data_IF_350774716178
#
_entry.id   IF_350774716178
#
_cell.length_a   1.000
_cell.length_b   1.000
_cell.length_c   1.000
_cell.angle_alpha   90.00
_cell.angle_beta   90.00
_cell.angle_gamma   90.00
#
_symmetry.space_group_name_H-M   'P 1'
#
loop_
_entity.id
_entity.type
_entity.pdbx_description
1 polymer ?
#
# COMPACT_ATOMS: atom_id res chain seq x y z
N UNK A 1 -25.70 -27.52 -3.73
CA UNK A 1 -25.39 -26.39 -4.87
C UNK A 1 -25.56 -25.15 -4.31
N UNK A 2 -26.37 -24.76 -4.27
CA UNK A 2 -26.81 -23.49 -3.22
C UNK A 2 -25.73 -22.76 -2.01
N UNK A 3 -25.02 -23.22 -1.52
CA UNK A 3 -23.96 -22.96 -0.23
C UNK A 3 -23.20 -22.37 -1.25
N UNK A 4 -22.33 -22.61 -1.71
CA UNK A 4 -21.25 -22.68 -2.31
C UNK A 4 -21.73 -20.88 -3.45
N UNK A 5 -22.65 -21.42 -4.03
CA UNK A 5 -23.35 -20.17 -4.75
C UNK A 5 -23.43 -18.79 -3.95
N UNK A 6 -23.99 -18.71 -2.51
CA UNK A 6 -23.57 -17.84 -1.78
C UNK A 6 -22.40 -17.63 -1.53
N UNK A 7 -21.39 -18.37 -0.99
CA UNK A 7 -20.08 -17.99 -0.66
C UNK A 7 -19.62 -17.15 -1.72
N UNK A 8 -19.99 -17.46 -3.10
CA UNK A 8 -19.01 -16.88 -4.22
C UNK A 8 -19.70 -15.84 -4.41
N UNK A 9 -20.79 -15.42 -4.29
CA UNK A 9 -21.85 -14.47 -4.44
C UNK A 9 -21.15 -13.30 -3.34
N UNK A 10 -21.14 -13.63 -2.20
CA UNK A 10 -20.87 -12.78 -0.98
C UNK A 10 -19.22 -12.39 -1.36
N UNK A 11 -18.66 -13.13 -1.69
CA UNK A 11 -17.04 -12.90 -1.63
C UNK A 11 -17.03 -11.45 -3.11
N UNK A 12 -17.35 -12.31 -3.98
CA UNK A 12 -17.51 -11.41 -5.32
C UNK A 12 -17.89 -9.59 -4.42
N UNK A 13 -19.52 -9.57 -4.04
CA UNK A 13 -19.96 -8.43 -3.06
C UNK A 13 -18.96 -7.80 -2.53
N UNK A 14 -18.45 -8.63 -1.44
CA UNK A 14 -17.14 -7.80 -1.08
C UNK A 14 -16.26 -7.16 -1.70
N UNK A 15 -15.48 -7.65 -2.14
CA UNK A 15 -14.55 -7.73 -3.25
C UNK A 15 -14.61 -6.34 -3.95
N UNK A 16 -16.27 -6.60 -4.43
CA UNK A 16 -16.89 -5.23 -5.51
C UNK A 16 -16.74 -3.84 -4.59
N UNK A 17 -17.31 -3.87 -2.91
CA UNK A 17 -17.29 -2.95 -1.96
C UNK A 17 -16.23 -2.92 -1.67
N UNK A 18 -15.10 -3.37 -1.88
CA UNK A 18 -13.58 -2.87 -1.63
C UNK A 18 -13.38 -2.03 -2.79
N UNK A 19 -13.53 -2.22 -3.63
CA UNK A 19 -13.08 -1.79 -4.95
C UNK A 19 -13.33 -0.62 -4.99
N UNK A 20 -14.64 -0.60 -4.77
CA UNK A 20 -15.38 1.40 -4.43
C UNK A 20 -14.94 2.00 -3.50
N UNK A 21 -14.39 1.46 -2.52
CA UNK A 21 -13.83 1.85 -1.03
C UNK A 21 -12.35 2.51 -1.81
N UNK A 22 -11.87 1.64 -1.94
CA UNK A 22 -10.45 2.47 -2.92
C UNK A 22 -10.58 3.53 -4.26
N UNK A 23 -11.45 3.07 -5.02
CA UNK A 23 -11.10 4.00 -6.12
C UNK A 23 -12.05 5.33 -5.73
N UNK A 24 -13.20 5.51 -4.47
CA UNK A 24 -13.42 6.69 -4.12
C UNK A 24 -12.73 7.49 -3.41
N UNK A 25 -11.53 6.75 -2.48
CA UNK A 25 -10.58 7.19 -1.72
C UNK A 25 -9.41 7.50 -2.70
N UNK A 26 -8.87 7.54 -3.90
CA UNK A 26 -8.43 7.82 -4.57
C UNK A 26 -8.91 8.83 -5.55
N UNK A 27 -9.90 9.01 -5.92
CA UNK A 27 -10.56 10.33 -6.40
C UNK A 27 -10.14 11.51 -5.39
N UNK A 28 -10.32 11.14 -3.97
CA UNK A 28 -9.70 12.44 -3.02
C UNK A 28 -8.73 12.74 -2.66
N UNK A 29 -7.76 11.61 -2.82
CA UNK A 29 -6.65 11.85 -2.44
C UNK A 29 -5.38 12.48 -3.48
N UNK A 30 -5.02 13.83 -2.87
CA UNK A 30 -3.89 14.62 -4.12
C UNK A 30 -2.57 13.92 -3.92
N UNK A 31 -1.92 14.48 -5.00
CA UNK A 31 -0.31 14.08 -5.03
C UNK A 31 0.76 14.04 -4.29
N UNK A 32 0.35 15.04 -3.42
CA UNK A 32 1.06 15.52 -2.01
C UNK A 32 0.85 14.66 -1.01
N UNK A 33 -0.53 13.90 -1.15
CA UNK A 33 -0.76 13.00 0.54
C UNK A 33 -0.50 11.88 -0.49
N UNK A 34 -0.06 11.39 -1.44
CA UNK A 34 0.63 9.72 -1.95
C UNK A 34 2.29 10.07 -2.02
N UNK A 35 2.98 11.39 -1.95
CA UNK A 35 4.49 11.75 -1.47
C UNK A 35 4.14 11.35 0.25
N UNK A 36 3.60 12.07 0.60
CA UNK A 36 3.23 12.07 1.97
C UNK A 36 3.13 10.42 2.58
N UNK A 37 2.17 9.56 2.33
CA UNK A 37 1.97 8.05 2.01
C UNK A 37 3.25 7.47 1.97
N UNK A 38 4.05 7.65 0.60
CA UNK A 38 5.23 6.93 0.42
C UNK A 38 6.59 7.63 1.35
N UNK A 39 6.44 8.48 1.55
CA UNK A 39 7.48 8.78 3.06
C UNK A 39 7.07 8.05 4.00
N UNK A 40 6.01 8.14 4.52
CA UNK A 40 5.42 7.71 6.00
C UNK A 40 6.09 6.24 5.60
N UNK A 41 5.34 5.24 4.79
CA UNK A 41 6.06 3.95 4.40
C UNK A 41 7.21 3.49 5.08
N UNK A 42 8.42 4.78 3.78
CA UNK A 42 9.78 4.39 4.09
C UNK A 42 10.14 4.35 5.22
N UNK A 43 9.65 5.39 6.13
CA UNK A 43 10.05 5.66 7.62
C UNK A 43 9.22 4.57 8.35
N UNK A 44 8.36 4.41 7.92
CA UNK A 44 8.00 2.85 8.61
C UNK A 44 9.11 1.53 8.70
N UNK A 45 9.30 1.37 7.57
CA UNK A 45 10.28 0.16 6.98
C UNK A 45 11.57 0.60 7.86
N UNK A 46 12.07 1.90 7.82
CA UNK A 46 13.46 1.91 8.76
C UNK A 46 12.85 1.52 9.91
N UNK A 47 11.95 2.37 10.71
CA UNK A 47 11.96 1.98 12.23
C UNK A 47 11.45 0.53 12.59
N UNK A 48 10.99 -0.17 11.68
CA UNK A 48 10.34 -1.34 12.10
C UNK A 48 11.72 -2.27 12.06
N UNK A 49 12.17 -2.23 10.99
CA UNK A 49 13.66 -3.27 10.64
C UNK A 49 14.85 -2.73 10.95
N UNK A 50 14.66 -1.79 11.93
CA UNK A 50 15.91 -0.69 11.89
C UNK A 50 16.76 -0.83 11.29
N UNK A 51 17.84 0.12 11.17
CA UNK A 51 19.40 0.51 10.18
C UNK A 51 19.63 -0.81 9.03
N UNK A 52 19.50 -1.88 9.53
CA UNK A 52 20.42 -2.88 9.43
C UNK A 52 19.44 -3.54 7.83
N UNK A 53 18.08 -3.23 7.72
CA UNK A 53 17.24 -3.42 6.95
C UNK A 53 16.71 -2.17 5.71
N UNK A 54 17.57 -1.54 4.97
CA UNK A 54 17.58 -0.98 4.17
C UNK A 54 16.84 -1.53 2.67
N UNK A 55 16.47 -2.60 3.02
CA UNK A 55 15.33 -4.01 2.29
C UNK A 55 14.64 -3.00 1.44
N UNK A 56 13.53 -2.59 1.96
CA UNK A 56 12.43 -1.91 0.90
C UNK A 56 11.81 -0.76 0.98
N UNK A 57 12.51 -0.14 -0.08
CA UNK A 57 12.04 1.62 -0.63
C UNK A 57 11.42 1.34 -1.32
N UNK A 58 10.40 2.42 -1.42
CA UNK A 58 9.04 3.04 -1.96
C UNK A 58 9.57 4.62 -2.79
N UNK A 59 9.06 4.44 -4.08
CA UNK A 59 9.41 6.02 -4.38
C UNK A 59 8.27 5.93 -5.47
N UNK A 60 8.00 7.25 -5.74
CA UNK A 60 6.79 8.06 -7.00
C UNK A 60 7.76 8.88 -7.54
N UNK A 61 7.68 8.60 -8.96
CA UNK A 61 8.07 9.35 -10.18
C UNK A 61 7.02 10.73 -9.84
N UNK A 62 8.41 12.18 -9.95
CA UNK A 62 8.16 13.43 -9.78
C UNK A 62 7.35 13.49 -10.92
N UNK A 63 6.50 14.19 -10.62
CA UNK A 63 5.04 14.63 -11.81
C UNK A 63 5.51 16.23 -12.22
N UNK A 64 5.59 16.15 -13.07
CA UNK A 64 5.60 17.93 -14.10
C UNK A 64 3.82 18.23 -14.10
N UNK A 65 3.57 18.95 -13.70
CA UNK A 65 2.37 19.60 -13.62
C UNK A 65 1.10 19.38 -14.24
N UNK A 66 0.60 18.05 -14.12
CA UNK A 66 -0.43 17.25 -15.15
C UNK A 66 -1.70 16.76 -14.40
N UNK A 67 -2.87 17.73 -14.58
CA UNK A 67 -4.21 17.31 -14.20
C UNK A 67 -4.66 15.85 -13.70
N UNK A 68 -3.75 14.73 -15.25
CA UNK A 68 -4.19 13.39 -15.37
C UNK A 68 -3.46 12.54 -14.51
N UNK A 69 -2.25 13.12 -13.64
CA UNK A 69 -1.39 12.11 -13.11
C UNK A 69 -1.97 11.22 -12.15
N UNK A 70 -3.43 10.78 -12.11
CA UNK A 70 -4.12 9.74 -11.46
C UNK A 70 -3.91 8.58 -12.28
N UNK A 71 -3.77 8.60 -13.43
CA UNK A 71 -3.67 7.64 -15.32
C UNK A 71 -2.28 7.49 -15.21
N UNK A 72 -1.31 7.73 -15.08
CA UNK A 72 0.05 7.72 -15.42
C UNK A 72 0.98 7.46 -13.87
N UNK A 73 0.76 7.66 -13.07
CA UNK A 73 1.19 7.59 -11.95
C UNK A 73 1.30 6.51 -11.39
N UNK A 74 2.60 5.65 -11.21
CA UNK A 74 2.70 4.62 -10.31
C UNK A 74 3.65 4.51 -9.18
N UNK A 75 3.83 3.39 -8.14
CA UNK A 75 4.41 4.07 -7.00
C UNK A 75 5.34 2.19 -7.56
N UNK A 76 7.07 2.55 -7.45
CA UNK A 76 7.95 1.82 -7.58
C UNK A 76 8.14 1.57 -6.05
N UNK A 77 8.27 0.06 -5.84
CA UNK A 77 9.61 -0.66 -4.32
C UNK A 77 10.43 -1.09 -5.04
N UNK A 78 11.37 -0.98 -4.47
CA UNK A 78 12.80 -2.01 -4.58
C UNK A 78 12.31 -2.66 -3.29
N UNK A 79 12.82 -3.71 -3.51
CA UNK A 79 13.18 -4.70 -2.02
C UNK A 79 14.99 -5.40 -2.07
N UNK A 80 15.47 -4.64 -1.70
CA UNK A 80 17.01 -5.07 -1.52
C UNK A 80 17.03 -6.40 -0.47
N UNK A 81 17.90 -7.38 -0.98
CA UNK A 81 18.13 -8.99 0.03
C UNK A 81 19.41 -8.85 -0.72
N UNK A 82 20.62 -8.80 0.35
CA UNK A 82 21.88 -9.48 0.50
C UNK A 82 22.86 -8.61 -1.16
N UNK A 83 22.94 -9.11 -2.09
CA UNK A 83 23.45 -8.99 -3.46
C UNK A 83 22.19 -8.70 -4.78
N UNK A 84 20.84 -8.78 -4.27
CA UNK A 84 20.02 -8.95 -4.68
C UNK A 84 18.83 -7.80 -5.07
N UNK A 85 18.29 -6.99 -5.89
CA UNK A 85 16.97 -5.94 -5.76
C UNK A 85 15.91 -6.61 -6.58
N UNK A 86 14.65 -7.19 -5.85
CA UNK A 86 13.47 -7.22 -6.96
C UNK A 86 12.74 -5.90 -6.71
N UNK A 87 12.57 -5.52 -8.15
CA UNK A 87 11.52 -4.12 -8.12
C UNK A 87 9.96 -4.58 -8.79
N UNK A 88 9.42 -3.97 -7.81
CA UNK A 88 7.78 -3.93 -8.17
C UNK A 88 7.21 -2.68 -8.45
N UNK A 89 6.13 -2.79 -9.09
CA UNK A 89 5.12 -1.19 -9.78
C UNK A 89 3.74 -1.88 -9.18
N UNK A 90 3.11 -1.08 -8.17
CA UNK A 90 1.85 -0.66 -7.87
C UNK A 90 1.10 0.37 -9.00
N UNK A 91 -0.05 -0.22 -9.19
CA UNK A 91 -0.73 0.61 -9.52
C UNK A 91 -1.64 1.60 -8.31
N UNK A 92 -1.93 2.89 -8.25
CA UNK A 92 -2.45 3.33 -7.28
C UNK A 92 -3.04 2.90 -6.27
N UNK A 93 -4.42 1.85 -6.97
CA UNK A 93 -4.99 1.43 -5.71
C UNK A 93 -4.84 0.38 -5.03
N UNK A 94 -3.37 -0.34 -6.17
CA UNK A 94 -3.42 -1.45 -5.04
C UNK A 94 -2.08 -1.07 -3.98
N UNK A 95 -1.31 0.19 -4.32
CA UNK A 95 -0.64 0.78 -2.95
C UNK A 95 -1.28 0.79 -2.25
N UNK A 96 -2.26 1.90 -2.01
CA UNK A 96 -3.41 2.45 -1.01
C UNK A 96 -4.08 0.93 -0.24
N UNK A 97 -4.32 0.00 -0.69
CA UNK A 97 -4.41 -1.21 -0.38
C UNK A 97 -2.95 -1.39 0.96
N UNK A 98 -1.80 -1.70 0.18
CA UNK A 98 -0.72 -1.77 0.87
C UNK A 98 -0.79 -1.02 2.00
N UNK A 99 -0.47 0.16 2.20
CA UNK A 99 -0.77 1.21 2.77
C UNK A 99 -1.72 1.21 4.03
N UNK A 100 -3.02 0.34 3.67
CA UNK A 100 -3.90 0.30 4.73
C UNK A 100 -3.51 -0.96 5.73
N UNK A 101 -2.57 -2.17 4.72
CA UNK A 101 -2.70 -3.08 5.56
C UNK A 101 -1.15 -3.03 6.07
N UNK A 102 -0.58 -2.88 5.62
CA UNK A 102 0.86 -2.65 6.52
C UNK A 102 0.66 -1.45 7.69
N UNK A 103 -0.29 -0.03 7.84
CA UNK A 103 -0.50 0.65 8.87
C UNK A 103 -1.66 0.06 9.87
N UNK A 104 -2.61 -0.78 9.73
CA UNK A 104 -3.35 -1.90 9.95
C UNK A 104 -2.49 -2.79 11.13
N UNK A 105 -1.60 -3.36 10.22
CA UNK A 105 -0.80 -4.51 10.56
C UNK A 105 0.55 -3.61 11.94
N UNK A 106 1.06 -2.58 11.84
CA UNK A 106 1.65 -2.08 12.36
C UNK A 106 0.83 -1.98 14.02
N UNK A 107 0.13 -1.21 14.09
CA UNK A 107 -1.11 -1.02 14.54
C UNK A 107 -1.48 -1.93 15.76
N UNK A 108 -1.33 -3.69 14.91
CA UNK A 108 -1.56 -4.89 16.25
C UNK A 108 -0.40 -5.06 16.53
N UNK A 109 0.57 -5.17 15.99
CA UNK A 109 1.88 -4.72 16.55
C UNK A 109 2.22 -4.03 18.28
N UNK A 110 1.69 -2.51 17.61
CA UNK A 110 1.75 -1.81 18.81
C UNK A 110 1.23 -1.81 19.70
N UNK A 111 -0.08 -2.50 19.54
CA UNK A 111 -0.97 -3.04 20.47
C UNK A 111 -0.81 -3.96 21.38
N UNK A 112 0.09 -5.10 21.38
CA UNK A 112 0.69 -5.82 22.28
C UNK A 112 0.78 -5.42 23.39
N UNK A 113 0.29 -5.59 24.44
CA UNK A 113 1.11 -5.52 26.00
C UNK A 113 2.90 -5.71 25.91
N UNK A 114 3.79 -5.24 26.42
CA UNK A 114 5.11 -6.00 26.64
C UNK A 114 4.66 -6.86 27.36
N UNK A 115 4.97 -8.39 26.90
CA UNK A 115 5.31 -8.93 28.18
C UNK A 115 6.48 -9.49 28.82
N UNK A 116 6.35 -9.32 30.61
CA UNK A 116 7.11 -9.16 31.33
C UNK A 116 8.50 -9.99 31.36
#
# INVERSE_FOLDING_TARGET
MGYCMKLALHETLHNLNQNICYTTRLSRTSYEDLVEMVSHLNQLCITTFEEQCSFVKFALKKQQENLFWRLSTKVFCRISKKNRSIYRTFELIEFLRLYDEIIRFKSLIDSQPEMP
#
